data_IF_274388661631
#
_entry.id   IF_274388661631
#
_cell.length_a   1.000
_cell.length_b   1.000
_cell.length_c   1.000
_cell.angle_alpha   90.00
_cell.angle_beta   90.00
_cell.angle_gamma   90.00
#
_symmetry.space_group_name_H-M   'P 1'
#
loop_
_entity.id
_entity.type
_entity.pdbx_description
1 polymer ?
#
# COMPACT_ATOMS: atom_id res chain seq x y z
N UNK A 1 -13.30 -21.27 -9.33
CA UNK A 1 -13.49 -20.18 -8.07
C UNK A 1 -12.86 -20.25 -6.60
N UNK A 2 -13.46 -21.44 -6.37
CA UNK A 2 -13.17 -22.37 -4.77
C UNK A 2 -11.48 -22.07 -4.78
N UNK A 3 -11.11 -22.82 -5.37
CA UNK A 3 -9.57 -23.49 -5.57
C UNK A 3 -9.01 -22.47 -5.87
N UNK A 4 -9.37 -20.88 -6.54
CA UNK A 4 -8.44 -19.82 -6.69
C UNK A 4 -8.55 -18.67 -5.65
N UNK A 5 -9.74 -18.85 -5.00
CA UNK A 5 -9.68 -18.54 -3.73
C UNK A 5 -8.73 -18.72 -2.20
N UNK A 6 -8.85 -20.05 -2.64
CA UNK A 6 -7.72 -20.87 -1.08
C UNK A 6 -6.39 -20.38 -1.84
N UNK A 7 -5.85 -20.70 -3.01
CA UNK A 7 -4.44 -20.30 -3.36
C UNK A 7 -4.30 -18.97 -2.96
N UNK A 8 -5.18 -18.20 -3.28
CA UNK A 8 -4.52 -16.36 -2.61
C UNK A 8 -4.60 -15.93 -1.63
N UNK A 9 -5.43 -16.49 -0.22
CA UNK A 9 -5.14 -17.20 1.49
C UNK A 9 -3.74 -17.44 1.58
N UNK A 10 -3.75 -18.73 0.90
CA UNK A 10 -2.47 -19.59 1.16
C UNK A 10 -1.10 -18.92 1.07
N UNK A 11 -1.55 -18.20 -0.58
CA UNK A 11 0.18 -17.13 -0.71
C UNK A 11 -0.12 -16.12 0.14
N UNK A 12 -0.67 -15.50 0.21
CA UNK A 12 -1.18 -14.70 1.28
C UNK A 12 -0.40 -14.80 2.70
N UNK A 13 -1.45 -15.91 3.21
CA UNK A 13 -0.74 -16.02 4.57
C UNK A 13 0.66 -16.94 4.92
N UNK A 14 1.05 -17.26 3.85
CA UNK A 14 2.50 -17.85 3.84
C UNK A 14 3.46 -17.15 4.08
N UNK A 15 3.20 -15.98 3.15
CA UNK A 15 4.00 -14.61 2.52
C UNK A 15 4.11 -14.20 4.00
N UNK A 16 3.05 -13.54 4.85
CA UNK A 16 3.19 -12.89 6.12
C UNK A 16 3.76 -13.62 7.16
N UNK A 17 3.94 -14.85 6.93
CA UNK A 17 4.43 -15.72 8.12
C UNK A 17 6.17 -15.83 7.65
N UNK A 18 6.17 -15.66 6.63
CA UNK A 18 7.66 -15.62 6.52
C UNK A 18 8.38 -14.22 6.50
N UNK A 19 7.24 -13.17 6.46
CA UNK A 19 8.22 -11.80 6.14
C UNK A 19 7.53 -11.01 7.94
N UNK A 20 6.77 -12.13 9.48
CA UNK A 20 6.79 -11.84 10.39
C UNK A 20 8.32 -11.96 11.21
N UNK A 21 8.61 -11.14 11.49
CA UNK A 21 9.96 -10.99 12.24
C UNK A 21 9.38 -11.60 13.98
N UNK A 22 8.58 -12.18 14.10
CA UNK A 22 8.32 -13.09 15.09
C UNK A 22 9.64 -13.80 15.19
N UNK A 23 9.74 -14.00 17.23
CA UNK A 23 10.98 -15.08 17.29
C UNK A 23 10.20 -16.39 17.13
N UNK A 24 10.20 -16.93 15.89
CA UNK A 24 9.57 -18.03 15.45
C UNK A 24 11.26 -18.64 14.88
N UNK A 25 12.22 -18.44 15.78
CA UNK A 25 13.83 -18.62 15.29
C UNK A 25 14.05 -17.65 14.34
N UNK A 26 15.45 -17.22 14.17
CA UNK A 26 15.77 -16.36 13.23
C UNK A 26 15.92 -17.58 11.42
N UNK A 27 16.05 -18.96 11.96
CA UNK A 27 16.25 -19.97 10.90
C UNK A 27 14.53 -20.23 10.34
N UNK A 28 13.38 -19.24 10.27
CA UNK A 28 12.02 -19.40 9.63
C UNK A 28 11.64 -18.11 8.99
N UNK A 29 12.65 -16.94 9.14
CA UNK A 29 12.47 -15.76 8.29
C UNK A 29 13.08 -15.49 6.96
N UNK A 30 11.93 -16.18 5.62
CA UNK A 30 12.30 -16.69 4.76
C UNK A 30 11.60 -15.31 3.46
N UNK A 31 12.77 -13.94 3.74
CA UNK A 31 11.98 -12.63 2.92
C UNK A 31 11.88 -12.70 1.17
N UNK A 32 13.15 -14.15 1.22
CA UNK A 32 12.97 -14.43 -0.44
C UNK A 32 12.17 -15.42 -0.91
N UNK A 33 11.72 -16.66 0.08
CA UNK A 33 10.44 -17.17 -0.44
C UNK A 33 9.45 -16.28 -0.19
N UNK A 34 9.25 -15.31 0.79
CA UNK A 34 7.92 -14.92 0.49
C UNK A 34 7.86 -13.90 -0.57
N UNK A 35 8.75 -13.09 -1.14
CA UNK A 35 8.74 -12.55 -2.18
C UNK A 35 8.50 -13.20 -3.45
N UNK A 36 9.08 -14.42 -3.50
CA UNK A 36 9.17 -15.38 -4.63
C UNK A 36 7.65 -15.74 -4.70
N UNK A 37 6.79 -15.79 -3.25
CA UNK A 37 5.37 -16.58 -3.02
C UNK A 37 4.83 -15.60 -3.86
N UNK A 38 4.50 -14.19 -3.38
CA UNK A 38 4.30 -13.07 -4.00
C UNK A 38 4.19 -12.84 -5.35
N UNK A 39 5.61 -13.12 -5.55
CA UNK A 39 5.76 -12.67 -7.27
C UNK A 39 5.21 -13.68 -7.84
N UNK A 40 5.31 -14.97 -7.96
CA UNK A 40 4.33 -16.39 -8.15
C UNK A 40 2.43 -15.80 -8.19
N UNK A 41 2.25 -15.76 -7.05
CA UNK A 41 0.96 -14.94 -6.81
C UNK A 41 0.29 -14.47 -8.09
N UNK A 42 1.36 -13.29 -8.40
CA UNK A 42 0.77 -11.56 -9.28
C UNK A 42 1.06 -12.57 -10.41
N UNK A 43 1.84 -13.00 -10.68
CA UNK A 43 1.98 -13.74 -12.32
C UNK A 43 0.92 -14.69 -12.41
N UNK A 44 0.61 -15.75 -11.83
CA UNK A 44 -0.93 -16.78 -11.57
C UNK A 44 -1.74 -16.62 -11.46
N UNK A 45 -2.33 -15.58 -10.35
CA UNK A 45 -3.35 -15.09 -9.74
C UNK A 45 -3.81 -13.87 -10.13
N UNK A 46 -5.21 -13.65 -10.51
CA UNK A 46 -5.42 -12.36 -10.71
C UNK A 46 -6.21 -11.83 -9.33
N UNK A 47 -5.26 -11.38 -8.40
CA UNK A 47 -5.27 -11.46 -7.19
C UNK A 47 -5.16 -9.60 -6.93
N UNK A 48 -5.77 -8.43 -6.74
CA UNK A 48 -5.44 -7.31 -6.83
C UNK A 48 -4.84 -7.44 -5.07
N UNK A 49 -5.21 -7.96 -4.06
CA UNK A 49 -4.69 -8.41 -2.91
C UNK A 49 -3.22 -8.70 -2.95
N UNK A 50 -2.92 -9.34 -3.69
CA UNK A 50 -1.46 -10.02 -3.85
C UNK A 50 -0.46 -9.06 -4.46
N UNK A 51 -1.24 -8.15 -5.08
CA UNK A 51 -0.59 -7.41 -5.73
C UNK A 51 -0.01 -5.70 -4.77
N UNK A 52 -1.25 -6.27 -4.11
CA UNK A 52 -1.15 -4.60 -2.95
C UNK A 52 -0.06 -5.02 -2.05
N UNK A 53 -0.07 -6.17 -1.57
CA UNK A 53 1.48 -6.87 -0.51
C UNK A 53 2.22 -6.81 -1.32
N UNK A 54 2.66 -7.28 -2.02
CA UNK A 54 3.93 -7.23 -3.21
C UNK A 54 4.54 -6.11 -2.96
N UNK A 55 3.03 -4.82 -3.59
CA UNK A 55 4.25 -3.42 -3.47
C UNK A 55 4.16 -2.91 -1.98
N UNK A 56 3.62 -3.31 -1.26
CA UNK A 56 3.45 -2.79 0.64
C UNK A 56 5.34 -3.39 1.22
N UNK A 57 5.58 -4.70 0.70
CA UNK A 57 7.16 -5.18 1.08
C UNK A 57 7.98 -4.50 -0.02
N UNK A 58 7.66 -4.35 -1.33
CA UNK A 58 8.53 -3.40 -2.02
C UNK A 58 9.07 -1.96 -1.97
N UNK A 59 7.68 -1.17 -1.37
CA UNK A 59 7.74 -0.22 -0.47
C UNK A 59 8.69 0.20 0.78
N UNK A 60 8.12 -0.64 1.61
CA UNK A 60 8.82 -0.43 3.02
C UNK A 60 10.04 -1.49 3.10
N UNK A 61 10.58 -2.41 2.52
CA UNK A 61 11.13 -2.88 2.59
C UNK A 61 11.18 -3.78 3.42
N UNK A 62 9.82 -4.71 3.72
CA UNK A 62 9.83 -5.45 4.81
C UNK A 62 10.77 -7.10 4.97
N UNK A 63 11.47 -6.91 5.97
CA UNK A 63 11.94 -8.21 6.99
C UNK A 63 13.13 -8.19 5.77
N UNK A 64 14.01 -7.31 5.37
CA UNK A 64 15.22 -6.41 4.59
C UNK A 64 14.85 -6.71 3.24
N UNK A 65 13.38 -6.97 2.41
CA UNK A 65 13.55 -7.14 1.24
C UNK A 65 14.19 -5.91 0.40
N UNK A 66 14.91 -5.63 -0.57
CA UNK A 66 15.43 -4.70 -1.79
C UNK A 66 14.06 -3.85 -1.65
N UNK A 67 14.07 -2.50 -1.59
CA UNK A 67 13.17 -1.19 -2.23
C UNK A 67 13.00 -1.49 -3.39
N UNK A 68 11.89 -1.34 -4.64
CA UNK A 68 11.67 -1.29 -5.15
C UNK A 68 10.10 -0.58 -5.40
N UNK A 69 10.64 0.97 -5.30
CA UNK A 69 9.38 2.02 -5.17
C UNK A 69 8.94 2.46 -6.55
N UNK A 70 9.16 2.04 -7.56
CA UNK A 70 9.24 2.23 -8.82
C UNK A 70 7.93 1.01 -9.65
N UNK A 71 8.35 -0.01 -8.60
CA UNK A 71 7.34 -1.03 -8.80
C UNK A 71 6.46 -1.45 -8.11
N UNK A 72 7.01 -1.09 -6.87
CA UNK A 72 5.27 -0.91 -5.93
C UNK A 72 4.19 0.33 -6.70
N UNK A 73 4.81 1.34 -6.83
CA UNK A 73 3.96 2.50 -7.36
C UNK A 73 2.87 1.84 -8.66
N UNK A 74 3.69 0.94 -9.62
CA UNK A 74 3.35 0.55 -10.87
C UNK A 74 2.06 -0.64 -10.39
N UNK A 75 2.77 -1.40 -9.64
CA UNK A 75 1.39 -2.75 -8.96
C UNK A 75 0.35 -1.88 -8.64
N UNK A 76 0.54 -1.16 -7.44
CA UNK A 76 -1.10 -0.26 -7.24
C UNK A 76 -1.68 0.68 -7.87
N UNK A 77 -0.95 1.11 -9.33
CA UNK A 77 -1.65 2.22 -10.01
C UNK A 77 -2.58 0.59 -11.30
N UNK A 78 -1.81 -0.03 -11.43
CA UNK A 78 -2.57 -1.22 -12.26
C UNK A 78 -3.61 -1.59 -11.25
N UNK A 79 -3.92 -1.97 -10.02
CA UNK A 79 -5.01 -2.61 -9.63
C UNK A 79 -5.80 -0.98 -9.61
N UNK A 80 -5.82 0.23 -9.11
CA UNK A 80 -6.69 1.55 -9.33
C UNK A 80 -7.31 1.27 -11.10
N UNK A 81 -6.22 1.72 -11.99
CA UNK A 81 -7.35 1.13 -13.02
C UNK A 81 -8.40 -0.06 -13.24
N UNK A 82 -8.05 -0.52 -12.71
CA UNK A 82 -8.67 -2.02 -13.10
C UNK A 82 -10.11 -2.41 -11.78
N UNK A 83 -9.79 -1.85 -10.60
CA UNK A 83 -11.12 -1.40 -9.66
C UNK A 83 -11.03 -0.34 -9.53
N UNK A 84 -11.72 -0.06 -8.30
CA UNK A 84 -12.25 0.79 -7.25
C UNK A 84 -11.79 0.60 -5.57
N UNK A 85 -10.06 -0.16 -5.63
CA UNK A 85 -10.05 -1.18 -4.64
C UNK A 85 -9.45 -0.06 -3.67
N UNK A 86 -10.04 0.15 -2.52
CA UNK A 86 -9.91 1.34 -1.60
C UNK A 86 -8.37 1.06 -1.07
N UNK A 87 -8.06 -0.36 -0.55
CA UNK A 87 -6.93 0.26 -0.15
C UNK A 87 -5.34 0.16 -0.74
N UNK A 88 -6.28 0.00 -2.54
CA UNK A 88 -4.96 0.42 -2.96
C UNK A 88 -4.60 1.87 -3.54
N UNK A 89 -5.64 2.65 -3.30
CA UNK A 89 -6.17 4.12 -3.25
C UNK A 89 -4.89 4.53 -2.40
N UNK A 90 -5.46 4.36 -0.82
CA UNK A 90 -5.24 4.36 0.35
C UNK A 90 -3.39 4.37 0.07
N UNK A 91 -3.15 2.99 0.06
CA UNK A 91 -1.57 2.61 -0.36
C UNK A 91 -0.79 3.58 -0.90
N UNK A 92 -1.29 3.50 -2.60
CA UNK A 92 -0.90 4.86 -3.42
C UNK A 92 -0.52 6.07 -2.71
N UNK A 93 -1.70 6.69 -2.10
CA UNK A 93 -1.48 8.02 -1.63
C UNK A 93 -0.01 7.84 -0.54
N UNK A 94 0.11 6.93 0.35
CA UNK A 94 0.85 6.75 1.15
C UNK A 94 2.50 6.89 0.60
N UNK A 95 2.21 5.89 -0.21
CA UNK A 95 3.81 6.29 -1.13
C UNK A 95 4.38 7.41 -1.50
N UNK A 96 3.03 8.08 -2.39
CA UNK A 96 3.49 9.40 -3.02
C UNK A 96 3.86 10.85 -2.30
N UNK A 97 3.18 10.36 -0.78
CA UNK A 97 3.17 11.20 0.14
C UNK A 97 4.56 11.15 0.76
N UNK A 98 4.93 9.45 1.13
CA UNK A 98 6.55 9.99 1.50
C UNK A 98 7.73 9.73 0.43
N UNK A 99 7.43 9.99 -0.90
CA UNK A 99 8.27 9.67 -2.17
C UNK A 99 8.96 10.81 -2.10
N UNK A 100 8.62 11.25 -3.76
CA UNK A 100 9.48 12.15 -3.85
C UNK A 100 8.58 14.32 -3.22
N UNK A 101 8.63 15.12 -3.02
CA UNK A 101 7.92 16.29 -2.63
C UNK A 101 6.99 16.65 -3.63
N UNK A 102 7.46 16.48 -5.41
CA UNK A 102 6.75 16.81 -6.04
C UNK A 102 5.73 15.95 -6.24
N UNK A 103 5.43 14.84 -6.26
CA UNK A 103 4.38 13.94 -5.47
C UNK A 103 3.41 14.10 -4.63
N UNK A 104 3.34 14.89 -3.65
CA UNK A 104 2.83 15.24 -2.80
C UNK A 104 1.37 15.63 -3.14
N UNK A 105 1.20 16.87 -4.19
CA UNK A 105 -0.21 17.47 -4.61
C UNK A 105 -0.97 16.49 -5.05
N UNK A 106 -0.47 15.28 -5.75
CA UNK A 106 -1.12 14.18 -6.66
C UNK A 106 -1.52 13.37 -5.50
N UNK A 107 -0.51 12.98 -4.43
CA UNK A 107 -1.02 12.48 -2.81
C UNK A 107 -2.33 12.88 -2.63
N UNK A 108 -2.33 14.16 -2.19
CA UNK A 108 -3.09 14.61 -1.27
C UNK A 108 -4.67 14.50 -2.43
N UNK A 109 -4.46 14.73 -3.67
CA UNK A 109 -6.08 14.88 -4.34
C UNK A 109 -6.42 13.62 -4.64
N UNK A 110 -5.62 12.47 -5.12
CA UNK A 110 -6.07 11.20 -4.66
C UNK A 110 -6.98 10.41 -3.04
N UNK A 111 -6.19 11.86 -2.28
CA UNK A 111 -6.46 11.57 -0.67
C UNK A 111 -7.88 12.03 -0.94
N UNK A 112 -8.23 13.46 -1.38
CA UNK A 112 -9.17 13.50 -1.44
C UNK A 112 -10.86 13.04 -2.11
N UNK A 113 -9.82 12.07 -3.41
CA UNK A 113 -10.87 11.43 -4.19
C UNK A 113 -11.54 10.56 -3.41
N UNK A 114 -10.49 9.45 -2.40
CA UNK A 114 -11.16 8.27 -1.49
C UNK A 114 -12.05 9.24 -0.92
N UNK A 115 -11.80 9.57 -0.22
CA UNK A 115 -12.53 10.14 1.34
C UNK A 115 -13.94 10.77 0.68
N UNK A 116 -13.82 11.42 -0.51
CA UNK A 116 -15.38 12.10 -0.99
C UNK A 116 -16.19 10.93 -1.82
N UNK A 117 -15.48 9.43 -2.14
CA UNK A 117 -16.47 8.43 -2.08
C UNK A 117 -16.88 7.46 -1.31
N UNK A 118 -16.41 7.92 0.16
CA UNK A 118 -16.58 6.72 1.17
C UNK A 118 -17.62 7.38 2.70
N UNK A 119 -18.41 6.79 2.84
CA UNK A 119 -19.51 7.08 3.81
C UNK A 119 -18.98 7.22 5.16
N UNK A 120 -17.70 6.57 5.01
CA UNK A 120 -16.87 6.63 6.61
C UNK A 120 -15.41 7.28 5.99
N UNK A 121 -15.40 7.81 6.24
CA UNK A 121 -13.85 8.96 6.36
C UNK A 121 -12.87 8.45 7.13
N UNK A 122 -13.49 8.01 7.98
CA UNK A 122 -12.49 8.16 9.59
C UNK A 122 -12.03 6.63 9.31
N UNK A 123 -12.64 5.70 8.61
CA UNK A 123 -11.55 3.97 8.57
C UNK A 123 -10.94 4.69 7.41
N UNK A 124 -10.84 5.23 6.88
CA UNK A 124 -9.65 5.39 5.25
C UNK A 124 -8.62 6.23 6.24
N UNK A 125 -8.95 7.45 7.08
CA UNK A 125 -7.95 7.87 7.74
C UNK A 125 -7.46 7.32 9.02
N UNK A 126 -7.51 5.94 9.40
CA UNK A 126 -7.26 4.90 10.56
C UNK A 126 -6.22 4.06 9.49
N UNK A 127 -6.71 3.44 8.13
CA UNK A 127 -6.06 2.67 7.28
C UNK A 127 -4.99 3.60 6.61
N UNK A 128 -5.02 4.62 6.54
CA UNK A 128 -3.90 5.80 6.54
C UNK A 128 -2.45 5.54 7.24
N UNK A 129 -3.09 5.96 8.69
CA UNK A 129 -2.15 6.07 9.89
C UNK A 129 -1.38 5.03 10.33
N UNK A 130 -1.88 3.72 9.97
CA UNK A 130 -1.61 2.19 9.99
C UNK A 130 -0.54 1.83 9.21
N UNK A 131 -1.00 2.20 7.77
CA UNK A 131 -0.17 2.13 6.84
C UNK A 131 1.54 3.13 6.61
N UNK A 132 1.27 4.20 7.00
CA UNK A 132 2.03 5.29 7.54
C UNK A 132 1.98 6.71 8.35
N UNK A 133 1.92 6.69 9.22
CA UNK A 133 1.51 8.10 10.34
C UNK A 133 2.18 9.06 9.43
N UNK A 134 3.72 8.88 9.02
CA UNK A 134 4.55 9.71 7.93
C UNK A 134 3.46 10.96 7.13
N UNK A 135 3.21 9.60 6.27
CA UNK A 135 1.83 9.81 4.93
C UNK A 135 0.92 10.95 5.75
N UNK A 136 0.33 10.66 6.27
CA UNK A 136 -1.09 11.13 6.74
C UNK A 136 -0.83 12.26 7.40
N UNK A 137 0.37 12.45 8.12
CA UNK A 137 1.10 13.96 8.60
C UNK A 137 1.09 14.74 7.61
N UNK A 138 1.79 14.27 6.31
CA UNK A 138 1.84 15.24 5.17
C UNK A 138 0.90 15.58 4.76
N UNK A 139 0.19 14.64 4.15
CA UNK A 139 -0.89 14.54 3.15
C UNK A 139 -1.80 15.98 4.61
N UNK A 140 -2.33 15.93 5.19
CA UNK A 140 -3.17 16.71 6.13
C UNK A 140 -2.12 17.81 5.99
N UNK A 141 -0.88 18.24 6.46
CA UNK A 141 0.09 19.37 6.77
C UNK A 141 -0.35 20.31 5.58
N UNK A 142 0.00 19.46 4.37
CA UNK A 142 -0.01 20.16 2.46
C UNK A 142 -1.90 20.67 2.81
N UNK A 143 -2.61 19.74 2.71
CA UNK A 143 -4.41 20.17 3.31
C UNK A 143 -4.29 21.81 3.53
N UNK A 144 -4.19 21.78 4.42
CA UNK A 144 -4.10 23.18 6.03
C UNK A 144 -3.57 24.39 4.96
N UNK A 145 -2.79 24.01 4.64
CA UNK A 145 -1.72 25.23 3.94
C UNK A 145 -2.35 26.04 2.83
N UNK A 146 -2.92 24.80 1.60
CA UNK A 146 -3.70 25.08 0.66
C UNK A 146 -5.03 25.76 1.45
N UNK A 147 -5.41 25.87 2.01
CA UNK A 147 -6.50 26.55 2.67
C UNK A 147 -5.99 28.05 2.67
N UNK A 148 -5.18 27.95 3.82
CA UNK A 148 -4.26 29.38 4.23
C UNK A 148 -4.18 30.18 3.35
N UNK A 149 -3.76 29.82 2.14
CA UNK A 149 -3.01 30.53 1.37
C UNK A 149 -4.67 31.13 0.18
N UNK A 150 -6.29 30.87 0.60
CA UNK A 150 -7.21 31.25 -0.14
C UNK A 150 -7.69 32.38 0.67
N UNK A 151 -7.53 32.28 1.85
CA UNK A 151 -7.95 33.18 3.19
C UNK A 151 -7.34 34.56 3.24
N UNK A 152 -5.91 34.57 2.61
CA UNK A 152 -4.99 36.00 2.58
C UNK A 152 -5.15 36.71 1.20
N UNK A 153 -5.81 36.41 0.44
CA UNK A 153 -6.64 36.84 -0.97
C UNK A 153 -7.63 37.83 -0.93
#
# INVERSE_FOLDING_TARGET
MKMERLRTVSVLNLSSLLLENHKIQPENCDSQTALSLLESGVKKDNSDLIRINLAYVLWYGVSGVKKDSSRAIHLVEGVILRSSHQLARTLLACMLAEGHDDDLPRAVELWKKVTRSLRDVEEVRRLSTLISPKATFAIEKYTQQSLMRHHAA
#
